data_IF_487208187429
#
_entry.id   IF_487208187429
#
_cell.length_a   1.000
_cell.length_b   1.000
_cell.length_c   1.000
_cell.angle_alpha   90.00
_cell.angle_beta   90.00
_cell.angle_gamma   90.00
#
_symmetry.space_group_name_H-M   'P 1'
#
loop_
_entity.id
_entity.type
_entity.pdbx_description
1 polymer ?
#
# COMPACT_ATOMS: atom_id res chain seq x y z
N UNK A 1 7.99 -9.16 -45.82
CA UNK A 1 8.55 -8.68 -44.56
C UNK A 1 7.87 -8.44 -43.70
N UNK A 2 7.23 -9.34 -43.00
CA UNK A 2 5.42 -9.35 -41.67
C UNK A 2 6.14 -8.50 -40.81
N UNK A 3 5.46 -6.97 -40.41
CA UNK A 3 5.53 -6.55 -38.80
C UNK A 3 5.28 -7.84 -37.96
N UNK A 4 5.72 -8.02 -37.30
CA UNK A 4 5.31 -9.06 -36.33
C UNK A 4 4.89 -7.78 -35.39
N UNK A 5 3.35 -8.33 -34.89
CA UNK A 5 2.69 -7.51 -33.76
C UNK A 5 3.25 -8.17 -32.51
N UNK A 6 3.92 -7.44 -31.50
CA UNK A 6 4.20 -7.33 -30.46
C UNK A 6 3.11 -7.23 -29.55
N UNK A 7 2.54 -7.95 -28.88
CA UNK A 7 1.12 -8.02 -28.17
C UNK A 7 1.91 -7.89 -26.71
N UNK A 8 1.42 -6.51 -25.88
CA UNK A 8 1.68 -6.35 -24.38
C UNK A 8 1.16 -7.50 -23.84
N UNK A 9 1.75 -8.45 -23.34
CA UNK A 9 1.28 -9.52 -22.46
C UNK A 9 1.25 -8.82 -21.24
N UNK A 10 0.80 -8.70 -20.62
CA UNK A 10 0.52 -8.99 -18.74
C UNK A 10 1.50 -7.74 -18.25
N UNK A 11 0.63 -6.96 -17.62
CA UNK A 11 -0.04 -5.87 -16.44
C UNK A 11 1.80 -5.99 -15.61
N UNK A 12 2.56 -6.01 -16.04
CA UNK A 12 3.88 -5.05 -15.41
C UNK A 12 3.70 -3.50 -15.75
N UNK A 13 3.04 -3.33 -14.07
CA UNK A 13 3.19 -1.66 -13.95
C UNK A 13 4.41 -1.52 -13.10
N UNK A 14 5.09 -0.15 -13.93
CA UNK A 14 6.49 0.18 -13.39
C UNK A 14 5.78 0.48 -12.45
N UNK A 15 6.47 0.19 -11.04
CA UNK A 15 6.04 0.19 -9.52
C UNK A 15 6.65 1.66 -9.37
N UNK A 16 7.05 2.47 -10.28
CA UNK A 16 7.60 3.85 -9.96
C UNK A 16 6.31 4.91 -10.22
N UNK A 17 5.51 4.45 -11.11
CA UNK A 17 4.77 5.47 -11.73
C UNK A 17 3.03 5.64 -11.22
N UNK A 18 2.93 4.57 -10.18
CA UNK A 18 2.10 3.88 -9.73
C UNK A 18 2.18 4.53 -8.06
N UNK A 19 3.26 4.18 -7.84
CA UNK A 19 3.87 4.49 -6.52
C UNK A 19 3.44 6.11 -6.43
N UNK A 20 4.17 7.04 -7.13
CA UNK A 20 3.87 8.40 -7.81
C UNK A 20 2.60 8.58 -7.48
N UNK A 21 1.60 8.03 -8.38
CA UNK A 21 -0.03 8.19 -8.48
C UNK A 21 -0.42 7.89 -6.85
N UNK A 22 -0.15 7.00 -6.08
CA UNK A 22 -0.96 6.78 -5.27
C UNK A 22 -0.23 7.89 -4.21
N UNK A 23 0.78 7.79 -3.64
CA UNK A 23 0.82 9.08 -2.56
C UNK A 23 0.64 10.18 -3.24
N UNK A 24 0.76 10.78 -4.44
CA UNK A 24 -0.12 12.08 -4.44
C UNK A 24 -1.30 12.53 -4.16
N UNK A 25 -2.15 10.99 -5.02
CA UNK A 25 -3.66 11.22 -3.98
C UNK A 25 -3.64 10.99 -2.52
N UNK A 26 -2.29 10.33 -1.49
CA UNK A 26 -3.19 10.61 -0.51
C UNK A 26 -2.33 11.84 0.29
N UNK A 27 -1.64 12.32 -0.51
CA UNK A 27 -1.19 13.89 -0.21
C UNK A 27 -2.56 15.12 -0.44
N UNK A 28 -2.84 15.10 -1.70
CA UNK A 28 -3.80 15.73 -2.16
C UNK A 28 -5.25 15.85 -1.20
N UNK A 29 -5.61 14.20 -1.11
CA UNK A 29 -6.80 14.13 -0.57
C UNK A 29 -7.20 14.14 0.23
N UNK A 30 -6.02 13.88 1.54
CA UNK A 30 -6.11 12.94 2.59
C UNK A 30 -5.14 13.92 3.77
N UNK A 31 -3.83 14.29 3.57
CA UNK A 31 -2.92 14.77 4.52
C UNK A 31 -2.89 16.19 4.00
N UNK A 32 -2.90 16.39 3.05
CA UNK A 32 -2.94 18.44 3.01
C UNK A 32 -4.43 18.80 2.31
N UNK A 33 -5.42 18.26 2.59
CA UNK A 33 -6.84 18.93 1.88
C UNK A 33 -7.35 19.94 3.45
N UNK A 34 -7.13 20.68 2.46
CA UNK A 34 -7.24 22.44 3.35
C UNK A 34 -9.28 22.00 4.02
N UNK A 35 -10.18 21.35 3.46
CA UNK A 35 -10.85 21.11 4.22
C UNK A 35 -11.29 20.06 5.55
N UNK A 36 -10.44 19.19 5.22
CA UNK A 36 -10.28 18.21 6.00
C UNK A 36 -9.36 18.46 7.21
N UNK A 37 -8.32 19.36 6.70
CA UNK A 37 -7.19 20.15 7.57
C UNK A 37 -7.53 20.89 8.60
N UNK A 38 -8.32 21.84 8.26
CA UNK A 38 -9.03 22.59 8.51
C UNK A 38 -8.81 23.25 10.44
N UNK A 39 -9.48 22.21 10.82
CA UNK A 39 -9.70 21.79 12.31
C UNK A 39 -9.15 20.65 12.81
N UNK A 40 -8.36 20.62 14.15
CA UNK A 40 -7.06 19.88 14.55
C UNK A 40 -8.34 18.28 14.73
N UNK A 41 -8.77 17.66 13.93
CA UNK A 41 -9.45 16.90 13.88
C UNK A 41 -8.75 15.26 13.58
N UNK A 42 -9.25 14.26 14.83
CA UNK A 42 -8.67 12.67 15.08
C UNK A 42 -9.33 12.16 13.92
N UNK A 43 -8.95 12.02 12.53
CA UNK A 43 -9.74 10.83 11.43
C UNK A 43 -9.28 9.76 11.53
N UNK A 44 -10.26 8.62 11.14
CA UNK A 44 -10.15 7.47 10.94
C UNK A 44 -10.43 7.29 9.45
N UNK A 45 -9.69 7.38 8.24
CA UNK A 45 -9.67 6.74 7.33
C UNK A 45 -9.25 5.23 6.63
N UNK A 46 -10.58 4.65 5.77
CA UNK A 46 -10.40 3.30 5.14
C UNK A 46 -10.01 3.71 4.05
N UNK A 47 -9.01 2.97 3.38
CA UNK A 47 -8.86 2.91 2.05
C UNK A 47 -8.79 1.63 1.54
N UNK A 48 -9.47 1.16 0.69
CA UNK A 48 -9.92 -0.11 0.03
C UNK A 48 -9.38 -0.20 -1.51
N UNK A 49 -8.78 -1.17 -1.91
CA UNK A 49 -8.03 -1.49 -3.52
C UNK A 49 -7.54 -2.38 -3.40
N UNK A 50 -7.13 -2.69 -4.61
CA UNK A 50 -6.20 -4.06 -5.17
C UNK A 50 -4.83 -3.78 -4.18
N UNK A 51 -4.34 -5.81 -3.85
CA UNK A 51 -3.28 -5.42 -3.66
C UNK A 51 -1.94 -5.00 -3.94
N UNK A 52 -1.89 -4.49 -5.23
CA UNK A 52 -0.78 -4.05 -6.02
C UNK A 52 -0.83 -2.14 -5.66
N UNK A 53 -1.74 -1.56 -5.64
CA UNK A 53 -2.56 0.01 -5.17
C UNK A 53 -1.78 0.23 -3.71
N UNK A 54 -2.14 -0.72 -2.87
CA UNK A 54 -1.61 -1.35 -1.64
C UNK A 54 -0.41 -1.11 -1.16
N UNK A 55 0.33 -2.19 -1.81
CA UNK A 55 1.84 -2.09 -1.86
C UNK A 55 2.41 -0.57 -2.41
N UNK A 56 2.57 0.17 -3.32
CA UNK A 56 2.47 1.11 -3.51
C UNK A 56 2.25 2.67 -2.54
N UNK A 57 0.96 2.29 -1.51
CA UNK A 57 0.75 3.37 -0.52
C UNK A 57 1.98 2.70 0.74
N UNK A 58 2.18 1.10 0.86
CA UNK A 58 2.93 0.58 2.05
C UNK A 58 4.26 1.34 1.69
N UNK A 59 4.89 1.20 0.28
CA UNK A 59 6.18 1.99 0.14
C UNK A 59 6.46 3.54 0.52
N UNK A 60 5.49 4.02 -0.07
CA UNK A 60 5.60 5.51 0.00
C UNK A 60 5.50 6.13 2.06
N UNK A 61 4.85 5.38 2.66
CA UNK A 61 4.34 5.51 3.58
C UNK A 61 5.22 4.75 4.87
N UNK A 62 6.50 3.35 4.57
CA UNK A 62 7.18 2.75 5.45
C UNK A 62 7.95 3.03 4.61
N UNK A 63 8.52 3.47 3.54
CA UNK A 63 10.33 3.84 2.61
C UNK A 63 10.45 2.66 2.18
N UNK A 64 9.92 1.76 2.50
CA UNK A 64 10.80 0.12 1.80
C UNK A 64 10.96 0.38 0.78
N UNK A 65 12.01 -0.41 0.31
CA UNK A 65 12.85 -1.07 -1.03
C UNK A 65 11.42 -1.67 -1.52
N UNK A 66 11.85 -1.02 -3.06
CA UNK A 66 11.26 -2.07 -4.03
C UNK A 66 11.07 -3.91 -4.04
N UNK A 67 12.37 -4.26 -3.24
CA UNK A 67 12.56 -5.96 -3.10
C UNK A 67 11.69 -6.42 -2.13
N UNK A 68 11.95 -5.47 -0.75
CA UNK A 68 10.76 -5.88 0.31
C UNK A 68 9.24 -5.71 -0.13
N UNK A 69 8.92 -5.42 -0.87
CA UNK A 69 7.34 -4.85 -1.69
C UNK A 69 7.10 -6.12 -2.50
N UNK A 70 7.95 -6.56 -2.55
CA UNK A 70 7.69 -8.10 -3.77
C UNK A 70 7.60 -9.20 -3.39
N UNK A 71 8.58 -9.36 -1.99
CA UNK A 71 8.50 -10.42 -1.18
C UNK A 71 7.32 -10.56 -0.19
N UNK A 72 6.62 -9.36 0.29
CA UNK A 72 5.40 -9.20 1.20
C UNK A 72 3.99 -9.28 0.52
N UNK A 73 3.99 -10.34 0.48
CA UNK A 73 2.50 -11.55 0.23
C UNK A 73 1.56 -9.99 1.24
N UNK A 74 0.47 -9.70 0.25
CA UNK A 74 -1.08 -9.04 1.04
C UNK A 74 -2.03 -10.40 0.79
N UNK A 75 -2.58 -10.43 1.97
CA UNK A 75 -3.54 -11.62 1.73
C UNK A 75 -4.78 -10.74 1.15
N UNK A 76 -5.50 -11.28 0.84
CA UNK A 76 -7.45 -10.94 0.28
C UNK A 76 -7.75 -10.89 1.65
N UNK A 77 -8.69 -9.54 1.71
CA UNK A 77 -9.13 -9.05 2.46
C UNK A 77 -8.34 -8.58 4.13
N UNK A 78 -7.44 -8.32 4.22
CA UNK A 78 -6.34 -8.44 4.75
C UNK A 78 -6.12 -6.77 5.52
N UNK A 79 -6.59 -5.91 6.36
CA UNK A 79 -5.82 -4.93 7.11
C UNK A 79 -5.02 -4.64 7.73
N UNK A 80 -4.28 -3.09 7.27
CA UNK A 80 -3.11 -2.45 7.36
C UNK A 80 -3.96 -1.35 8.13
N UNK A 81 -2.86 -0.73 9.27
CA UNK A 81 -3.00 0.16 9.82
C UNK A 81 -1.93 1.32 10.34
N UNK A 82 -2.37 2.36 10.01
CA UNK A 82 -1.21 3.25 9.66
C UNK A 82 -1.60 4.34 10.64
N UNK A 83 -0.62 5.18 11.47
CA UNK A 83 -1.20 6.66 11.93
C UNK A 83 -0.23 7.14 11.67
N UNK A 84 -0.90 8.95 11.00
CA UNK A 84 -0.15 9.74 10.74
C UNK A 84 -0.37 11.31 11.90
N UNK A 85 0.91 11.24 12.51
CA UNK A 85 1.07 12.46 13.33
C UNK A 85 1.61 13.39 13.24
N UNK A 86 1.95 14.25 14.18
CA UNK A 86 3.11 15.03 13.91
C UNK A 86 4.85 14.77 13.97
N UNK A 87 4.85 13.08 14.47
CA UNK A 87 6.64 12.63 14.09
C UNK A 87 6.33 11.49 12.73
N UNK A 88 4.94 11.62 12.11
CA UNK A 88 5.25 10.76 10.57
C UNK A 88 4.19 10.27 11.38
N UNK A 89 4.58 9.44 9.92
CA UNK A 89 4.16 8.11 9.81
C UNK A 89 4.67 6.54 10.79
N UNK A 90 3.70 5.85 11.50
CA UNK A 90 3.99 5.03 12.24
C UNK A 90 3.17 4.09 12.14
N UNK A 91 3.45 2.98 11.85
CA UNK A 91 2.88 1.10 11.85
C UNK A 91 2.04 0.77 12.62
N UNK A 92 0.90 0.07 12.91
CA UNK A 92 0.42 -0.24 14.05
C UNK A 92 0.32 -1.97 13.46
N UNK A 93 -0.08 -2.15 12.21
CA UNK A 93 -0.87 -3.44 11.83
C UNK A 93 -0.38 -3.51 10.47
N UNK A 94 0.30 -4.55 9.89
CA UNK A 94 0.25 -4.86 8.80
C UNK A 94 -0.35 -6.54 8.03
N UNK A 95 -0.86 -6.46 7.15
CA UNK A 95 -1.35 -7.78 6.82
C UNK A 95 -2.50 -8.65 8.06
N UNK A 96 -3.24 -8.16 8.80
CA UNK A 96 -3.67 -8.74 9.58
C UNK A 96 -5.38 -9.30 9.23
N UNK A 97 -5.35 -10.30 8.85
CA UNK A 97 -6.50 -11.21 8.70
C UNK A 97 -7.02 -12.26 9.91
N UNK A 98 -6.62 -11.86 11.13
CA UNK A 98 -7.57 -12.95 12.16
C UNK A 98 -8.60 -12.66 11.95
N UNK A 99 -9.12 -11.46 11.66
CA UNK A 99 -10.84 -11.57 11.59
C UNK A 99 -11.21 -12.26 10.73
N UNK A 100 -10.77 -13.01 9.78
CA UNK A 100 -11.08 -13.73 8.87
C UNK A 100 -11.21 -15.55 9.10
N UNK A 101 -10.58 -15.87 10.89
CA UNK A 101 -10.50 -16.93 11.67
C UNK A 101 -9.78 -18.05 11.16
N UNK A 102 -9.20 -17.90 9.83
CA UNK A 102 -8.24 -18.85 9.19
C UNK A 102 -6.82 -18.63 10.52
N UNK A 103 -6.34 -19.58 10.90
CA UNK A 103 -5.10 -19.17 12.19
C UNK A 103 -4.55 -20.07 11.22
N UNK A 104 -4.12 -19.01 9.84
CA UNK A 104 -2.57 -19.24 9.02
C UNK A 104 -1.97 -17.76 9.42
N UNK A 105 -1.22 -17.50 10.77
CA UNK A 105 0.06 -17.00 10.91
C UNK A 105 0.82 -17.04 10.34
N UNK A 106 1.05 -16.68 9.33
CA UNK A 106 2.32 -16.97 8.07
C UNK A 106 3.18 -15.66 8.78
N UNK A 107 4.10 -16.14 10.00
CA UNK A 107 5.18 -15.68 10.26
C UNK A 107 6.23 -15.53 9.19
N UNK A 108 7.04 -14.21 9.38
CA UNK A 108 8.01 -14.25 8.35
C UNK A 108 8.93 -14.90 8.36
N UNK A 109 9.14 -16.53 8.47
CA UNK A 109 10.30 -16.85 8.76
C UNK A 109 11.34 -16.85 7.82
N UNK A 110 12.32 -15.54 8.15
CA UNK A 110 13.46 -15.61 7.43
C UNK A 110 14.36 -17.62 7.06
N UNK A 111 14.10 -17.98 6.08
CA UNK A 111 14.65 -19.53 5.99
C UNK A 111 16.34 -19.11 5.83
N UNK A 112 17.47 -19.54 6.75
CA UNK A 112 18.70 -19.58 6.57
C UNK A 112 19.19 -19.68 5.25
#
# INVERSE_FOLDING_TARGET
PSRSSRSPSSWACPIPLSVRGASKWLEDEIIYNEELTSEPVSMRVAVVGHGTASRCLFQYIMRFDDMFLRRMSIENTSIARFIFDDEGWSVLKLNDATHLGTSESHSLEAQP
#
